data_IF_027917271168
#
_entry.id   IF_027917271168
#
_cell.length_a   1.000
_cell.length_b   1.000
_cell.length_c   1.000
_cell.angle_alpha   90.00
_cell.angle_beta   90.00
_cell.angle_gamma   90.00
#
_symmetry.space_group_name_H-M   'P 1'
#
loop_
_entity.id
_entity.type
_entity.pdbx_description
1 polymer ?
#
# COMPACT_ATOMS: atom_id res chain seq x y z
N UNK A 1 -10.47 50.12 34.19
CA UNK A 1 -11.76 48.89 34.94
C UNK A 1 -13.01 48.68 33.28
N UNK A 2 -12.33 47.81 32.81
CA UNK A 2 -12.37 45.95 33.22
C UNK A 2 -11.78 45.58 31.86
N UNK A 3 -10.63 44.65 32.21
CA UNK A 3 -10.26 43.87 30.65
C UNK A 3 -11.35 42.68 30.38
N UNK A 4 -11.55 42.58 29.33
CA UNK A 4 -12.25 41.38 28.29
C UNK A 4 -11.24 40.73 27.95
N UNK A 5 -10.07 39.88 28.80
CA UNK A 5 -9.68 38.77 28.31
C UNK A 5 -10.06 37.46 28.59
N UNK A 6 -10.85 36.76 27.56
CA UNK A 6 -11.25 35.42 28.16
C UNK A 6 -11.42 34.85 26.10
N UNK A 7 -10.07 33.64 26.35
CA UNK A 7 -10.17 32.48 26.06
C UNK A 7 -10.37 31.87 24.11
N UNK A 8 -9.57 32.20 23.61
CA UNK A 8 -8.99 31.02 22.50
C UNK A 8 -8.61 30.12 22.94
N UNK A 9 -9.99 29.44 22.70
CA UNK A 9 -9.66 27.71 22.35
C UNK A 9 -9.22 27.12 21.38
N UNK A 10 -8.04 27.16 21.74
CA UNK A 10 -6.85 26.00 21.34
C UNK A 10 -7.54 24.80 20.49
N UNK A 11 -8.65 24.23 19.76
CA UNK A 11 -8.47 23.13 18.83
C UNK A 11 -7.57 22.60 18.29
N UNK A 12 -6.81 22.33 19.37
CA UNK A 12 -5.27 20.94 19.03
C UNK A 12 -6.75 19.79 18.52
N UNK A 13 -6.76 19.75 16.89
CA UNK A 13 -7.21 18.36 16.38
C UNK A 13 -5.76 17.81 15.92
N UNK A 14 -5.06 17.26 17.53
CA UNK A 14 -4.32 16.05 17.18
C UNK A 14 -4.70 14.64 16.12
N UNK A 15 -4.38 14.72 14.99
CA UNK A 15 -4.67 13.21 14.25
C UNK A 15 -3.82 12.49 15.43
N UNK A 16 -5.20 11.76 16.19
CA UNK A 16 -5.06 10.70 16.85
C UNK A 16 -5.11 9.33 15.24
N UNK A 17 -4.36 8.93 15.15
CA UNK A 17 -3.79 7.56 14.41
C UNK A 17 -4.90 6.46 14.97
N UNK A 18 -6.21 6.74 15.05
CA UNK A 18 -7.15 5.84 15.25
C UNK A 18 -6.50 4.43 15.07
N UNK A 19 -6.64 3.52 16.25
CA UNK A 19 -6.33 1.91 16.41
C UNK A 19 -8.01 1.52 15.51
N UNK A 20 -7.94 0.81 14.36
CA UNK A 20 -9.18 -0.48 14.32
C UNK A 20 -9.71 -1.57 14.94
N UNK A 21 -10.43 -0.68 15.26
CA UNK A 21 -11.14 -2.21 16.33
C UNK A 21 -11.96 -2.76 15.14
N UNK A 22 -11.62 -3.68 15.09
CA UNK A 22 -12.26 -5.11 14.10
C UNK A 22 -13.44 -5.72 14.98
N UNK A 23 -14.74 -6.10 14.84
CA UNK A 23 -15.67 -6.86 15.19
C UNK A 23 -16.13 -8.03 14.60
N UNK A 24 -15.51 -9.33 15.10
CA UNK A 24 -15.69 -10.18 13.91
C UNK A 24 -16.25 -11.33 15.24
N UNK A 25 -16.95 -11.94 14.01
CA UNK A 25 -17.98 -13.24 14.34
C UNK A 25 -17.69 -14.47 14.08
N UNK A 26 -17.06 -15.14 14.63
CA UNK A 26 -16.54 -16.28 14.69
C UNK A 26 -17.29 -18.26 15.41
N UNK A 27 -17.78 -18.28 14.46
CA UNK A 27 -18.29 -20.19 14.99
C UNK A 27 -17.60 -20.36 15.65
N UNK A 28 -18.40 -21.33 17.22
CA UNK A 28 -18.18 -22.03 17.76
C UNK A 28 -17.76 -23.20 17.55
N UNK A 29 -16.66 -24.23 17.94
CA UNK A 29 -16.55 -25.53 17.42
C UNK A 29 -16.57 -25.89 18.85
N UNK A 30 -17.34 -27.54 18.53
CA UNK A 30 -17.61 -28.37 19.39
C UNK A 30 -16.53 -28.72 20.39
N UNK A 31 -16.00 -28.55 21.05
CA UNK A 31 -14.66 -29.30 22.71
C UNK A 31 -13.58 -28.44 21.78
N UNK A 32 -14.09 -27.27 21.13
CA UNK A 32 -12.73 -26.27 21.22
C UNK A 32 -12.07 -25.28 22.67
N UNK A 33 -11.37 -25.24 22.67
CA UNK A 33 -11.00 -24.61 23.74
C UNK A 33 -10.94 -22.88 23.78
N UNK A 34 -11.01 -21.88 24.34
CA UNK A 34 -10.77 -20.56 24.21
C UNK A 34 -9.79 -20.39 23.51
N UNK A 35 -8.18 -20.54 23.76
CA UNK A 35 -7.24 -20.59 23.17
C UNK A 35 -7.32 -20.13 21.46
N UNK A 36 -7.30 -21.05 21.11
CA UNK A 36 -7.63 -21.84 19.99
C UNK A 36 -9.13 -20.35 19.20
N UNK A 37 -10.13 -20.51 20.00
CA UNK A 37 -11.15 -19.90 19.66
C UNK A 37 -10.44 -18.32 18.98
N UNK A 38 -9.93 -17.86 20.34
CA UNK A 38 -9.48 -16.21 20.01
C UNK A 38 -8.23 -16.45 18.89
N UNK A 39 -7.23 -17.30 18.63
CA UNK A 39 -6.61 -17.36 17.85
C UNK A 39 -7.33 -17.39 16.43
N UNK A 40 -8.30 -18.00 16.22
CA UNK A 40 -9.34 -17.58 15.22
C UNK A 40 -9.41 -16.42 14.73
N UNK A 41 -10.84 -15.79 16.14
CA UNK A 41 -11.00 -14.73 15.93
C UNK A 41 -9.78 -13.61 15.66
N UNK A 42 -8.70 -13.64 16.11
CA UNK A 42 -7.52 -12.63 15.84
C UNK A 42 -7.01 -13.23 13.76
N UNK A 43 -6.96 -14.37 13.47
CA UNK A 43 -6.95 -14.00 11.96
C UNK A 43 -7.99 -13.59 11.34
N UNK A 44 -9.38 -13.60 12.02
CA UNK A 44 -10.51 -13.45 10.81
C UNK A 44 -10.09 -11.41 10.85
N UNK A 45 -9.92 -11.30 12.08
CA UNK A 45 -9.90 -9.77 12.63
C UNK A 45 -8.65 -9.27 11.45
N UNK A 46 -7.79 -10.15 11.42
CA UNK A 46 -6.54 -9.63 10.51
C UNK A 46 -6.75 -9.56 9.31
N UNK A 47 -7.69 -10.75 8.43
CA UNK A 47 -8.11 -10.62 7.32
C UNK A 47 -8.98 -9.59 6.99
N UNK A 48 -10.15 -8.98 7.69
CA UNK A 48 -10.96 -8.34 7.41
C UNK A 48 -9.77 -6.39 7.19
N UNK A 49 -9.01 -7.04 8.68
CA UNK A 49 -8.15 -5.03 8.66
C UNK A 49 -7.11 -5.47 7.15
N UNK A 50 -6.98 -6.03 6.83
CA UNK A 50 -6.12 -6.26 5.46
C UNK A 50 -7.18 -5.80 4.41
N UNK A 51 -8.14 -6.30 4.23
CA UNK A 51 -8.90 -5.87 2.95
C UNK A 51 -9.51 -4.90 3.07
N UNK A 52 -9.57 -3.91 4.82
CA UNK A 52 -10.36 -2.70 4.58
C UNK A 52 -9.20 -1.68 4.38
N UNK A 53 -7.82 -2.22 4.98
CA UNK A 53 -6.55 -1.30 4.36
C UNK A 53 -6.34 -1.56 2.97
N UNK A 54 -6.42 -2.30 1.87
CA UNK A 54 -6.66 -2.32 0.59
C UNK A 54 -7.21 -2.01 -0.56
N UNK A 55 -8.60 -1.97 0.18
CA UNK A 55 -9.88 -1.37 -0.23
C UNK A 55 -10.09 -2.37 -1.33
N UNK A 56 -9.77 -4.09 -1.34
CA UNK A 56 -9.54 -4.60 -2.37
C UNK A 56 -9.58 -6.22 -1.55
N UNK A 57 -10.01 -7.50 -2.12
CA UNK A 57 -10.01 -8.85 -2.06
C UNK A 57 -8.54 -9.10 -2.50
N UNK A 58 -7.68 -9.85 -1.45
CA UNK A 58 -6.89 -10.74 -2.18
C UNK A 58 -7.21 -12.11 -3.11
N UNK A 59 -6.42 -12.90 -3.88
CA UNK A 59 -6.96 -13.83 -3.67
C UNK A 59 -6.13 -14.94 -3.17
N UNK A 60 -7.01 -15.70 -2.77
CA UNK A 60 -6.97 -16.75 -1.58
C UNK A 60 -6.02 -17.50 -1.37
N UNK A 61 -4.97 -17.57 -2.12
CA UNK A 61 -3.86 -18.69 -1.84
C UNK A 61 -2.72 -17.56 -1.41
N UNK A 62 -3.02 -16.24 -1.62
CA UNK A 62 -1.88 -15.15 -1.75
C UNK A 62 -2.16 -15.01 -0.19
N UNK A 63 -3.38 -14.63 0.09
CA UNK A 63 -3.97 -14.00 1.66
C UNK A 63 -3.95 -15.16 2.51
N UNK A 64 -3.85 -16.71 2.37
CA UNK A 64 -3.12 -18.19 3.33
C UNK A 64 -1.49 -17.46 2.94
N UNK A 65 -0.70 -16.93 2.25
CA UNK A 65 0.70 -17.32 2.63
C UNK A 65 0.81 -15.92 3.11
N UNK A 66 0.17 -14.96 3.07
CA UNK A 66 0.33 -13.65 3.67
C UNK A 66 -0.20 -13.84 5.69
N UNK A 67 -0.71 -14.38 5.46
CA UNK A 67 -1.30 -14.81 7.21
C UNK A 67 -0.19 -16.30 7.47
N UNK A 68 0.42 -17.34 6.96
CA UNK A 68 1.03 -16.99 7.79
C UNK A 68 2.59 -16.57 7.78
N UNK A 69 2.49 -15.81 7.70
CA UNK A 69 3.71 -14.61 8.16
C UNK A 69 2.95 -13.31 9.38
N UNK A 70 2.12 -12.90 9.04
CA UNK A 70 1.46 -12.14 10.09
C UNK A 70 1.05 -12.81 11.21
N UNK A 71 0.58 -14.23 11.33
CA UNK A 71 0.14 -15.07 12.18
C UNK A 71 1.24 -15.02 13.41
N UNK A 72 2.62 -15.18 12.42
CA UNK A 72 3.60 -15.28 14.04
C UNK A 72 4.12 -13.88 14.62
N UNK A 73 3.93 -12.83 13.70
CA UNK A 73 4.02 -11.41 14.82
C UNK A 73 2.31 -11.06 15.24
N UNK A 74 1.37 -11.73 15.23
CA UNK A 74 0.37 -11.37 16.29
C UNK A 74 0.35 -10.71 17.29
N UNK A 75 1.00 -10.73 18.15
CA UNK A 75 2.03 -9.82 19.06
C UNK A 75 1.92 -8.80 19.25
N UNK A 76 2.40 -8.43 17.86
CA UNK A 76 3.21 -6.80 17.46
C UNK A 76 2.15 -5.92 16.85
N UNK A 77 1.06 -7.08 16.09
CA UNK A 77 -0.37 -6.38 15.80
C UNK A 77 -1.57 -6.49 16.07
N UNK A 78 -1.85 -7.10 17.31
CA UNK A 78 -2.93 -7.34 18.28
C UNK A 78 -2.59 -6.23 19.57
N UNK A 79 -3.90 -5.04 19.83
CA UNK A 79 -3.54 -4.18 20.58
C UNK A 79 -4.34 -5.24 21.66
N UNK A 80 -5.02 -5.83 21.65
CA UNK A 80 -5.86 -6.47 22.28
C UNK A 80 -7.51 -7.25 21.95
N UNK A 81 -8.15 -7.48 22.77
CA UNK A 81 -9.89 -7.71 22.29
C UNK A 81 -10.61 -7.56 23.66
N UNK A 82 -11.50 -7.83 23.49
CA UNK A 82 -12.79 -7.95 24.06
C UNK A 82 -14.45 -8.73 23.90
N UNK A 83 -14.56 -9.26 24.27
CA UNK A 83 -15.99 -10.34 24.24
C UNK A 83 -17.46 -9.14 24.25
N UNK A 84 -17.72 -9.33 22.92
CA UNK A 84 -19.19 -8.91 22.73
C UNK A 84 -20.45 -10.22 23.24
N UNK A 85 -20.72 -9.77 24.77
CA UNK A 85 -21.79 -10.23 25.06
C UNK A 85 -22.68 -10.68 23.99
N UNK A 86 -23.29 -12.50 23.57
CA UNK A 86 -23.64 -13.35 22.43
C UNK A 86 -25.31 -12.89 23.04
N UNK A 87 -25.85 -11.84 22.02
CA UNK A 87 -27.17 -11.75 22.15
C UNK A 87 -27.39 -12.71 21.00
N UNK A 88 -27.91 -14.08 21.87
CA UNK A 88 -28.33 -15.29 21.16
C UNK A 88 -29.56 -14.99 20.49
N UNK A 89 -29.57 -15.52 19.40
CA UNK A 89 -30.56 -15.20 18.29
C UNK A 89 -30.82 -16.87 18.51
N UNK A 90 -31.79 -16.65 19.37
CA UNK A 90 -32.48 -18.06 19.72
C UNK A 90 -33.50 -18.62 19.06
N UNK A 91 -33.51 -18.19 17.93
CA UNK A 91 -34.43 -18.51 16.57
C UNK A 91 -33.92 -20.09 15.60
N UNK A 92 -32.85 -20.46 15.58
CA UNK A 92 -32.52 -21.47 15.11
C UNK A 92 -31.07 -22.05 15.45
N UNK A 93 -30.93 -22.94 16.26
CA UNK A 93 -29.53 -23.46 17.22
C UNK A 93 -28.99 -24.73 16.11
N UNK A 94 -28.04 -24.48 15.28
CA UNK A 94 -27.78 -25.26 14.73
C UNK A 94 -26.27 -24.59 14.32
N UNK A 95 -25.50 -23.56 14.57
CA UNK A 95 -24.57 -22.74 14.97
C UNK A 95 -24.60 -21.95 15.75
N UNK A 96 -23.79 -22.47 16.43
CA UNK A 96 -23.35 -21.08 18.03
C UNK A 96 -22.29 -20.16 17.42
N UNK A 97 -22.06 -18.96 17.62
CA UNK A 97 -21.54 -18.05 17.04
C UNK A 97 -21.05 -17.29 18.26
N UNK A 98 -19.87 -16.72 18.35
CA UNK A 98 -19.43 -15.83 19.76
C UNK A 98 -18.87 -14.47 18.96
N UNK A 99 -18.92 -13.00 19.40
CA UNK A 99 -18.55 -12.27 18.58
C UNK A 99 -16.82 -11.41 19.04
N UNK A 100 -15.80 -11.06 18.55
CA UNK A 100 -14.80 -10.43 19.58
C UNK A 100 -14.67 -9.20 18.58
N UNK A 101 -14.42 -8.21 19.65
CA UNK A 101 -14.07 -7.00 19.18
C UNK A 101 -12.32 -6.95 19.09
N UNK A 102 -11.53 -7.08 18.41
CA UNK A 102 -10.34 -7.15 18.62
C UNK A 102 -9.53 -5.69 17.70
N UNK A 103 -8.63 -4.79 18.56
CA UNK A 103 -7.81 -4.34 18.49
C UNK A 103 -6.53 -4.24 17.40
N UNK A 104 -7.07 -4.05 16.20
CA UNK A 104 -5.64 -3.72 15.28
C UNK A 104 -4.56 -2.37 15.57
N UNK A 105 -3.30 -2.79 15.48
CA UNK A 105 -2.15 -1.89 15.50
C UNK A 105 -2.10 -1.48 13.78
N UNK A 106 -3.14 -0.81 13.25
CA UNK A 106 -3.02 -0.28 11.32
C UNK A 106 -2.13 0.45 11.13
N UNK A 107 -1.21 1.39 12.08
CA UNK A 107 -0.43 1.52 11.47
C UNK A 107 0.79 0.75 10.99
N UNK A 108 1.06 -0.60 12.41
CA UNK A 108 2.05 -1.06 12.13
C UNK A 108 1.48 -2.49 10.71
N UNK A 109 0.23 -2.64 10.82
CA UNK A 109 -0.37 -3.70 9.82
C UNK A 109 0.09 -2.74 8.57
N UNK A 110 -0.14 -1.73 8.04
CA UNK A 110 0.09 -1.12 7.05
C UNK A 110 1.58 -0.82 6.90
N UNK A 111 2.41 -0.78 7.64
CA UNK A 111 3.81 -0.81 7.37
C UNK A 111 4.47 -2.35 6.74
N UNK A 112 3.76 -3.46 7.33
CA UNK A 112 4.15 -4.41 7.24
C UNK A 112 3.82 -4.90 5.65
N UNK A 113 2.55 -4.36 5.40
CA UNK A 113 1.75 -4.99 4.13
C UNK A 113 2.62 -4.04 2.69
N UNK A 114 3.12 -2.73 3.36
CA UNK A 114 3.86 -2.01 2.57
C UNK A 114 5.18 -2.51 2.02
N UNK A 115 6.18 -3.16 3.20
CA UNK A 115 7.22 -3.89 3.29
C UNK A 115 7.40 -5.11 2.66
N UNK A 116 6.06 -5.95 2.35
CA UNK A 116 5.94 -7.02 1.45
C UNK A 116 5.10 -6.44 0.10
N UNK A 117 5.34 -5.44 -0.25
CA UNK A 117 4.53 -4.94 -1.90
C UNK A 117 3.44 -5.06 -1.67
N UNK A 118 2.46 -5.56 -0.99
CA UNK A 118 1.28 -6.20 -0.83
C UNK A 118 0.37 -4.84 -0.91
N UNK A 119 0.53 -3.73 -0.58
CA UNK A 119 -0.07 -2.21 -0.71
C UNK A 119 0.38 -2.18 -1.97
N UNK A 120 1.08 -2.42 -2.96
CA UNK A 120 1.03 -2.18 -4.51
C UNK A 120 0.51 -2.99 -5.23
N UNK A 121 0.56 -4.41 -4.72
CA UNK A 121 0.50 -5.08 -6.08
C UNK A 121 -1.32 -6.10 -5.83
N UNK A 122 -2.00 -5.83 -4.64
CA UNK A 122 -2.82 -6.04 -4.50
C UNK A 122 -4.05 -6.30 -5.28
N UNK A 123 -4.17 -4.77 -6.63
CA UNK A 123 -4.89 -5.18 -7.71
C UNK A 123 -4.28 -6.15 -9.11
N UNK A 124 -2.95 -5.99 -9.17
CA UNK A 124 -2.49 -5.80 -10.07
C UNK A 124 -1.33 -6.34 -9.47
N UNK A 125 -0.38 -7.68 -10.52
CA UNK A 125 0.92 -7.92 -10.49
C UNK A 125 2.01 -7.23 -11.32
N UNK A 126 3.00 -6.74 -10.65
CA UNK A 126 3.88 -5.84 -11.11
C UNK A 126 5.02 -6.57 -11.62
N UNK A 127 5.33 -6.36 -12.89
CA UNK A 127 7.16 -6.97 -13.68
C UNK A 127 8.17 -6.48 -12.83
N UNK A 128 8.84 -7.87 -13.04
CA UNK A 128 10.08 -7.28 -12.66
C UNK A 128 10.94 -8.20 -13.48
N UNK A 129 12.57 -8.39 -13.48
CA UNK A 129 13.58 -8.74 -14.66
C UNK A 129 14.13 -9.02 -13.66
N UNK A 130 14.29 -10.97 -13.58
CA UNK A 130 14.78 -12.13 -12.73
C UNK A 130 16.47 -12.54 -13.16
N UNK A 131 17.51 -11.88 -12.68
CA UNK A 131 18.56 -12.85 -13.39
C UNK A 131 19.06 -13.39 -12.15
N UNK A 132 19.31 -14.64 -12.38
CA UNK A 132 20.20 -15.61 -11.22
C UNK A 132 21.63 -16.21 -12.02
N UNK A 133 22.40 -16.02 -11.03
CA UNK A 133 23.75 -16.59 -10.95
C UNK A 133 24.10 -17.47 -10.22
N UNK A 134 25.06 -18.88 -10.58
CA UNK A 134 25.35 -19.24 -9.52
C UNK A 134 24.43 -19.98 -8.46
N UNK A 135 23.21 -19.98 -8.34
CA UNK A 135 21.90 -20.87 -8.31
C UNK A 135 21.56 -21.88 -8.70
N UNK A 136 21.33 -23.13 -7.64
CA UNK A 136 20.88 -24.62 -7.85
C UNK A 136 19.26 -24.33 -8.05
N UNK A 137 18.60 -25.27 -8.89
CA UNK A 137 17.50 -24.69 -9.67
C UNK A 137 16.70 -25.29 -8.46
N UNK A 138 17.13 -26.24 -7.51
CA UNK A 138 16.70 -27.21 -5.98
C UNK A 138 16.34 -25.71 -5.25
N UNK A 139 17.29 -24.82 -5.07
CA UNK A 139 17.21 -23.90 -3.99
C UNK A 139 16.36 -22.44 -4.54
N UNK A 140 15.69 -22.54 -5.57
CA UNK A 140 14.96 -21.43 -6.06
C UNK A 140 13.28 -22.41 -6.06
N UNK A 141 12.93 -22.77 -5.18
CA UNK A 141 11.53 -23.61 -4.89
C UNK A 141 10.70 -22.72 -4.38
N UNK A 142 11.04 -21.97 -3.44
CA UNK A 142 10.45 -21.01 -2.51
C UNK A 142 9.95 -19.44 -3.61
N UNK A 143 10.64 -19.21 -4.55
CA UNK A 143 10.52 -18.50 -5.52
C UNK A 143 9.24 -17.79 -5.87
N UNK A 144 8.72 -18.86 -6.54
CA UNK A 144 7.03 -18.64 -6.83
C UNK A 144 6.38 -18.41 -5.97
N UNK A 145 5.95 -18.87 -4.50
CA UNK A 145 5.34 -18.24 -3.19
C UNK A 145 5.72 -17.05 -2.92
N UNK A 146 6.84 -16.42 -2.85
CA UNK A 146 7.69 -15.31 -2.69
C UNK A 146 6.96 -13.98 -3.73
N UNK A 147 7.32 -14.75 -5.32
CA UNK A 147 6.67 -13.82 -6.36
C UNK A 147 5.22 -13.33 -5.69
N UNK A 148 4.11 -14.73 -5.46
CA UNK A 148 2.70 -14.61 -5.12
C UNK A 148 2.41 -13.71 -4.04
N UNK A 149 3.15 -13.84 -3.23
CA UNK A 149 2.98 -12.83 -2.06
C UNK A 149 3.27 -11.58 -2.24
N UNK A 150 4.26 -10.92 -2.83
CA UNK A 150 4.31 -9.78 -3.06
C UNK A 150 3.83 -9.25 -4.18
N UNK A 151 2.74 -9.78 -4.86
CA UNK A 151 2.63 -9.89 -5.77
C UNK A 151 3.07 -9.15 -7.17
N UNK A 152 4.43 -10.02 -7.15
CA UNK A 152 5.35 -9.96 -8.41
C UNK A 152 5.30 -10.82 -9.99
N UNK A 153 5.75 -9.98 -10.98
CA UNK A 153 5.81 -11.63 -11.76
C UNK A 153 6.81 -11.42 -12.99
N UNK A 154 8.12 -11.96 -13.00
CA UNK A 154 8.73 -12.27 -13.63
C UNK A 154 8.41 -11.65 -15.32
N UNK A 155 9.62 -10.69 -15.80
CA UNK A 155 9.38 -10.45 -17.21
C UNK A 155 10.69 -10.56 -18.17
N UNK A 156 11.03 -11.00 -19.11
CA UNK A 156 12.17 -10.80 -19.76
C UNK A 156 12.21 -9.55 -20.29
N UNK A 157 11.45 -8.53 -20.39
CA UNK A 157 11.52 -7.33 -21.34
C UNK A 157 11.94 -6.05 -20.19
N UNK A 158 13.16 -6.15 -20.13
CA UNK A 158 13.91 -4.63 -19.54
C UNK A 158 13.44 -3.80 -20.25
N UNK A 159 12.77 -2.74 -19.30
CA UNK A 159 12.26 -1.13 -19.45
C UNK A 159 13.06 -0.60 -18.53
N UNK A 160 12.93 0.82 -18.95
CA UNK A 160 13.44 1.99 -17.93
C UNK A 160 12.95 1.68 -16.69
N UNK A 161 11.94 1.46 -16.28
CA UNK A 161 10.39 1.82 -14.99
C UNK A 161 10.56 0.13 -14.31
N UNK A 162 11.07 -0.81 -15.33
CA UNK A 162 11.37 -2.52 -14.71
C UNK A 162 11.92 -2.54 -13.59
N UNK A 163 11.99 -2.95 -12.43
CA UNK A 163 13.34 -3.16 -11.73
C UNK A 163 13.85 -4.52 -12.05
N UNK A 164 15.34 -5.10 -11.39
CA UNK A 164 15.89 -5.76 -12.42
C UNK A 164 16.42 -6.31 -10.83
N UNK A 165 16.28 -7.70 -10.62
CA UNK A 165 16.52 -8.17 -9.53
C UNK A 165 17.61 -9.43 -9.79
N UNK A 166 19.07 -9.06 -9.41
CA UNK A 166 20.08 -10.19 -9.39
C UNK A 166 20.24 -10.96 -7.89
N UNK A 167 19.89 -12.70 -8.87
CA UNK A 167 20.18 -13.37 -7.04
C UNK A 167 21.64 -14.25 -7.46
N UNK A 168 22.18 -13.92 -6.50
CA UNK A 168 23.55 -14.82 -6.24
C UNK A 168 23.32 -15.77 -5.06
N UNK A 169 23.86 -16.85 -5.41
CA UNK A 169 24.43 -18.02 -4.30
C UNK A 169 25.75 -18.34 -4.07
N UNK A 170 26.52 -17.57 -3.80
CA UNK A 170 28.54 -18.40 -3.44
C UNK A 170 28.25 -18.02 -2.08
N UNK A 171 27.82 -18.91 -1.72
CA UNK A 171 27.67 -19.16 0.42
C UNK A 171 26.20 -19.16 0.71
N UNK A 172 26.58 -17.36 0.86
CA UNK A 172 25.10 -16.86 1.52
C UNK A 172 24.35 -16.34 -0.04
N UNK A 173 22.73 -16.48 0.13
CA UNK A 173 22.61 -15.57 -0.77
C UNK A 173 22.40 -14.09 -0.79
N UNK A 174 22.69 -13.51 -2.11
CA UNK A 174 22.67 -11.86 -2.17
C UNK A 174 21.67 -11.64 -3.48
N UNK A 175 21.38 -10.77 -2.99
CA UNK A 175 20.29 -9.63 -3.65
C UNK A 175 20.71 -8.90 -4.08
N UNK A 176 20.66 -7.87 -5.31
CA UNK A 176 20.88 -6.89 -5.48
C UNK A 176 19.26 -6.21 -6.67
N UNK A 177 18.84 -5.42 -5.89
CA UNK A 177 17.40 -5.05 -6.98
C UNK A 177 18.21 -3.74 -7.35
N UNK A 178 18.03 -3.44 -8.61
CA UNK A 178 18.02 -1.85 -9.45
C UNK A 178 16.91 -1.50 -9.98
N UNK A 179 17.13 0.13 -10.30
CA UNK A 179 16.03 0.96 -10.98
C UNK A 179 16.60 1.67 -11.74
N UNK A 180 16.90 1.94 -12.83
CA UNK A 180 18.14 3.14 -13.23
C UNK A 180 18.99 3.19 -12.23
N UNK A 181 19.26 4.55 -11.81
CA UNK A 181 20.54 4.67 -11.00
C UNK A 181 20.29 3.85 -9.46
N UNK A 182 18.71 3.70 -9.05
CA UNK A 182 18.57 3.14 -7.60
C UNK A 182 19.34 1.78 -7.44
N UNK A 183 19.74 1.55 -6.12
CA UNK A 183 19.96 0.28 -6.08
C UNK A 183 20.10 -0.10 -4.41
N UNK A 184 19.88 -1.46 -4.44
CA UNK A 184 19.54 -2.11 -2.97
C UNK A 184 20.42 -3.50 -2.86
N UNK A 185 21.11 -3.60 -2.18
CA UNK A 185 21.38 -4.96 -1.88
C UNK A 185 21.99 -5.66 -0.72
N UNK A 186 21.26 -6.85 -0.63
CA UNK A 186 21.67 -7.47 0.72
C UNK A 186 21.87 -8.74 0.81
N UNK A 187 22.79 -9.05 1.87
CA UNK A 187 23.14 -10.93 1.66
C UNK A 187 22.34 -11.20 3.08
N UNK A 188 22.34 -12.53 2.77
CA UNK A 188 21.47 -12.93 3.96
C UNK A 188 21.28 -14.73 4.17
N UNK A 189 21.30 -15.49 5.25
CA UNK A 189 21.49 -17.20 4.90
C UNK A 189 19.84 -17.64 4.44
N UNK A 190 19.26 -17.07 3.87
CA UNK A 190 18.12 -17.52 3.30
C UNK A 190 17.41 -16.76 2.00
N UNK A 191 16.70 -17.38 0.94
CA UNK A 191 16.55 -17.09 0.12
C UNK A 191 15.58 -15.61 0.33
N UNK A 192 14.11 -16.08 1.27
CA UNK A 192 13.31 -15.16 2.10
C UNK A 192 13.42 -14.05 2.31
N UNK A 193 14.61 -14.01 3.50
CA UNK A 193 15.26 -12.77 3.87
C UNK A 193 16.07 -11.91 2.96
N UNK A 194 17.00 -11.96 1.76
CA UNK A 194 17.45 -11.31 0.67
C UNK A 194 16.03 -10.69 0.34
N UNK A 195 15.19 -11.69 -0.55
CA UNK A 195 13.75 -11.47 -1.17
C UNK A 195 13.20 -10.05 -0.86
N UNK A 196 12.73 -10.42 0.88
CA UNK A 196 11.88 -9.80 1.50
C UNK A 196 12.35 -8.29 1.86
N UNK A 197 14.24 -8.45 2.24
CA UNK A 197 15.12 -6.90 2.41
C UNK A 197 14.88 -6.51 1.29
N UNK A 198 15.42 -6.54 0.19
CA UNK A 198 15.48 -6.02 -1.40
C UNK A 198 14.08 -5.28 -1.51
N UNK A 199 13.16 -6.07 -1.42
CA UNK A 199 12.04 -5.66 -2.66
C UNK A 199 11.01 -4.68 -1.22
N UNK A 200 11.60 -4.73 0.56
CA UNK A 200 10.95 -3.67 1.30
C UNK A 200 11.78 -2.47 1.32
N UNK A 201 12.93 -2.47 0.91
CA UNK A 201 14.03 -1.43 0.24
C UNK A 201 13.19 -0.65 -0.49
N UNK A 202 13.01 -1.55 -2.19
CA UNK A 202 12.34 -0.74 -3.12
C UNK A 202 10.88 -0.23 -2.88
N UNK A 203 9.99 -1.05 -2.16
CA UNK A 203 8.38 -0.47 -1.39
C UNK A 203 8.81 0.81 -0.29
N UNK A 204 9.69 0.81 0.12
CA UNK A 204 9.79 1.90 1.01
C UNK A 204 10.28 3.18 0.33
N UNK A 205 10.61 3.32 -0.89
CA UNK A 205 11.59 4.42 -1.87
C UNK A 205 10.27 5.54 -1.94
N UNK A 206 10.89 6.92 -1.59
CA UNK A 206 9.80 7.79 -1.83
C UNK A 206 9.54 8.06 -3.16
N UNK A 207 8.45 8.02 -3.46
CA UNK A 207 7.46 7.98 -4.85
C UNK A 207 6.69 6.92 -5.34
N UNK A 208 7.49 6.02 -4.74
CA UNK A 208 6.47 4.65 -4.56
C UNK A 208 4.79 4.30 -4.49
N UNK A 209 4.79 5.28 -2.69
CA UNK A 209 3.15 4.96 -2.96
C UNK A 209 2.67 6.08 -3.52
N UNK A 210 3.43 6.70 -4.72
CA UNK A 210 2.12 7.32 -6.02
C UNK A 210 1.89 6.48 -7.06
N UNK A 211 2.13 5.71 -7.22
CA UNK A 211 2.15 4.39 -8.00
C UNK A 211 1.09 3.67 -7.61
N UNK A 212 0.84 3.32 -6.16
CA UNK A 212 -0.09 2.19 -5.31
C UNK A 212 -1.78 3.06 -5.40
N UNK A 213 -1.80 4.43 -5.55
CA UNK A 213 -2.53 5.19 -5.36
C UNK A 213 -3.73 5.09 -6.00
N UNK A 214 -4.40 4.26 -6.24
CA UNK A 214 -5.18 4.66 -7.56
C UNK A 214 -5.77 6.21 -7.86
N UNK A 215 -5.70 6.62 -9.30
CA UNK A 215 -5.91 8.44 -9.57
C UNK A 215 -5.71 8.27 -11.17
N UNK A 216 -5.97 9.32 -11.69
CA UNK A 216 -5.65 9.39 -13.19
C UNK A 216 -4.50 10.18 -13.38
N UNK A 217 -3.84 9.79 -14.15
CA UNK A 217 -2.02 10.51 -14.22
C UNK A 217 -2.25 11.55 -15.34
N UNK A 218 -1.92 12.91 -14.75
CA UNK A 218 -2.10 13.95 -15.27
C UNK A 218 -0.86 14.67 -15.52
N UNK A 219 -0.17 14.80 -16.73
CA UNK A 219 0.80 15.59 -17.91
C UNK A 219 0.38 16.65 -18.16
N UNK A 220 0.90 17.96 -17.52
CA UNK A 220 0.81 19.19 -18.23
C UNK A 220 2.47 19.68 -18.47
N UNK A 221 2.44 20.22 -19.68
CA UNK A 221 3.73 20.71 -21.13
C UNK A 221 3.83 21.93 -21.00
N UNK A 222 5.21 22.47 -21.30
CA UNK A 222 4.83 23.60 -22.21
C UNK A 222 5.14 24.60 -21.01
N UNK A 223 5.99 24.55 -20.48
CA UNK A 223 6.49 25.45 -19.29
C UNK A 223 7.57 25.78 -19.41
N UNK A 224 8.15 27.11 -19.33
CA UNK A 224 9.12 28.12 -19.49
C UNK A 224 10.15 28.15 -18.26
N UNK A 225 9.67 27.52 -16.53
CA UNK A 225 10.58 27.27 -15.69
C UNK A 225 9.74 25.91 -15.19
N UNK A 226 11.30 25.80 -14.25
CA UNK A 226 10.14 24.90 -12.97
C UNK A 226 9.44 25.50 -12.10
N UNK A 227 9.15 26.81 -11.87
CA UNK A 227 8.31 27.37 -11.07
C UNK A 227 6.81 26.99 -11.61
N UNK A 228 6.78 27.26 -12.86
CA UNK A 228 5.08 26.84 -13.66
C UNK A 228 4.50 25.61 -12.97
N UNK A 229 5.25 24.70 -12.67
CA UNK A 229 4.53 23.30 -12.00
C UNK A 229 4.49 23.90 -10.85
N UNK A 230 4.94 24.13 -10.12
CA UNK A 230 4.34 24.73 -8.85
C UNK A 230 3.79 25.88 -8.73
N UNK A 231 3.40 26.56 -9.12
CA UNK A 231 2.05 26.82 -9.49
C UNK A 231 0.77 26.76 -9.88
N UNK A 232 1.35 25.81 -10.61
CA UNK A 232 -0.11 24.96 -10.98
C UNK A 232 -0.31 23.94 -10.02
N UNK A 233 0.41 23.20 -9.61
CA UNK A 233 0.54 22.47 -8.46
C UNK A 233 -0.51 23.56 -7.24
N UNK A 234 -0.04 24.63 -6.64
CA UNK A 234 -0.99 25.50 -6.01
C UNK A 234 -2.42 25.50 -6.21
N UNK A 235 -2.40 26.14 -7.67
CA UNK A 235 -3.77 26.34 -8.30
C UNK A 235 -4.71 24.85 -8.13
N UNK A 236 -4.18 23.93 -8.58
CA UNK A 236 -5.15 22.69 -7.98
C UNK A 236 -5.74 22.73 -6.78
N UNK A 237 -5.30 23.23 -5.86
CA UNK A 237 -5.13 23.22 -4.19
C UNK A 237 -6.56 23.94 -4.15
N UNK A 238 -7.46 24.54 -5.40
CA UNK A 238 -8.88 25.48 -4.84
C UNK A 238 -9.63 24.66 -5.64
N UNK A 239 -9.44 23.00 -6.27
CA UNK A 239 -10.53 22.52 -6.94
C UNK A 239 -11.07 20.87 -6.24
N UNK A 240 -11.56 21.56 -5.16
CA UNK A 240 -12.59 20.34 -4.35
C UNK A 240 -13.26 19.23 -4.48
N UNK A 241 -13.89 20.52 -5.90
CA UNK A 241 -15.03 19.58 -6.26
C UNK A 241 -14.60 18.85 -7.35
N UNK A 242 -13.51 18.74 -8.20
CA UNK A 242 -12.89 18.01 -9.29
C UNK A 242 -11.40 17.00 -8.94
N UNK A 243 -11.03 17.70 -7.73
CA UNK A 243 -10.04 16.93 -7.11
C UNK A 243 -10.09 17.05 -5.74
N UNK A 244 -10.39 15.19 -5.48
CA UNK A 244 -10.17 14.75 -3.95
C UNK A 244 -9.00 14.90 -3.41
N UNK A 245 -7.99 14.52 -3.92
CA UNK A 245 -6.30 13.83 -3.55
C UNK A 245 -5.81 14.50 -4.98
N UNK A 246 -4.54 14.72 -4.91
CA UNK A 246 -3.58 14.95 -5.76
C UNK A 246 -2.11 15.19 -5.32
N UNK A 247 -1.34 14.52 -5.75
CA UNK A 247 0.19 14.07 -5.85
C UNK A 247 1.07 14.57 -7.11
N UNK A 248 1.70 15.52 -6.76
CA UNK A 248 3.03 15.81 -7.78
C UNK A 248 3.93 14.84 -7.63
N UNK A 249 3.79 14.11 -8.82
CA UNK A 249 4.85 13.08 -8.76
C UNK A 249 6.34 13.42 -9.09
N UNK A 250 6.13 14.48 -9.95
CA UNK A 250 7.57 15.03 -10.42
C UNK A 250 7.37 16.05 -11.60
N UNK A 251 8.22 16.55 -11.41
CA UNK A 251 8.79 17.91 -12.43
C UNK A 251 10.32 17.23 -13.45
N UNK A 252 9.58 17.20 -14.36
CA UNK A 252 10.42 16.56 -15.82
C UNK A 252 10.81 17.39 -16.96
N UNK A 253 12.14 17.63 -17.47
CA UNK A 253 12.51 18.32 -18.68
C UNK A 253 12.45 17.49 -19.94
N UNK A 254 11.18 18.01 -21.40
CA UNK A 254 11.04 17.43 -22.32
C UNK A 254 11.16 18.45 -23.38
N UNK A 255 11.94 18.06 -23.85
CA UNK A 255 12.61 18.89 -25.30
C UNK A 255 12.36 20.88 -25.30
N UNK A 256 11.06 20.92 -25.39
CA UNK A 256 10.17 22.25 -25.55
C UNK A 256 10.10 22.98 -24.29
N UNK A 257 9.96 22.61 -23.03
CA UNK A 257 10.32 22.75 -21.71
C UNK A 257 9.76 21.86 -20.36
N UNK A 258 9.48 22.62 -19.47
CA UNK A 258 9.33 21.58 -18.09
C UNK A 258 7.95 21.37 -18.17
N UNK A 259 7.94 20.19 -17.52
CA UNK A 259 6.83 19.20 -17.73
C UNK A 259 6.27 18.83 -16.08
N UNK A 260 5.12 18.94 -15.64
CA UNK A 260 4.87 18.54 -14.32
C UNK A 260 3.76 17.25 -14.55
N UNK A 261 4.16 15.98 -13.46
CA UNK A 261 3.16 15.36 -13.85
C UNK A 261 2.63 14.73 -12.42
N UNK A 262 1.32 14.90 -12.46
CA UNK A 262 0.61 14.77 -11.28
C UNK A 262 -0.51 13.35 -11.45
N UNK A 263 -0.51 12.34 -10.16
CA UNK A 263 -1.73 11.84 -9.79
C UNK A 263 -2.80 12.62 -8.96
N UNK A 264 -3.97 12.26 -9.99
CA UNK A 264 -5.14 12.81 -9.30
C UNK A 264 -6.33 11.90 -9.57
N UNK A 265 -6.69 11.86 -7.98
CA UNK A 265 -7.97 11.19 -7.64
C UNK A 265 -9.20 12.55 -7.60
N UNK A 266 -10.06 11.71 -8.43
CA UNK A 266 -11.33 12.68 -9.11
C UNK A 266 -12.63 12.07 -8.80
N UNK A 267 -13.83 12.08 -8.76
CA UNK A 267 -15.27 11.64 -9.32
C UNK A 267 -15.87 11.61 -10.56
N UNK A 268 -14.64 12.23 -11.21
CA UNK A 268 -15.79 12.44 -12.84
C UNK A 268 -14.07 12.98 -13.43
N UNK A 269 -13.61 12.10 -13.95
CA UNK A 269 -12.41 12.47 -15.17
C UNK A 269 -12.69 13.01 -16.30
N UNK A 270 -14.36 13.37 -16.77
CA UNK A 270 -14.42 14.37 -17.56
C UNK A 270 -14.64 16.03 -17.29
N UNK A 271 -14.98 16.00 -15.85
CA UNK A 271 -14.67 17.38 -15.47
C UNK A 271 -13.37 17.68 -14.85
N UNK A 272 -12.94 16.91 -14.70
CA UNK A 272 -11.14 17.32 -14.31
C UNK A 272 -10.67 17.63 -15.49
N UNK A 273 -10.68 16.60 -16.71
CA UNK A 273 -10.30 17.73 -17.89
C UNK A 273 -10.66 18.64 -18.32
N UNK A 274 -12.10 18.47 -18.16
CA UNK A 274 -12.45 20.19 -18.45
C UNK A 274 -11.57 21.07 -17.53
N UNK A 275 -11.59 21.25 -16.88
CA UNK A 275 -10.82 21.89 -15.39
C UNK A 275 -9.80 22.07 -15.98
N UNK A 276 -8.82 20.78 -15.93
CA UNK A 276 -7.23 21.15 -16.59
C UNK A 276 -7.50 21.87 -17.92
N UNK A 277 -8.02 21.46 -18.99
CA UNK A 277 -8.09 22.00 -20.34
C UNK A 277 -8.49 23.64 -20.31
N UNK A 278 -9.14 24.01 -19.51
CA UNK A 278 -9.92 25.43 -19.32
C UNK A 278 -8.37 26.12 -18.64
N UNK A 279 -7.98 25.42 -17.34
CA UNK A 279 -6.61 26.51 -17.13
C UNK A 279 -5.51 26.37 -17.77
N UNK A 280 -5.24 25.17 -18.44
CA UNK A 280 -3.90 25.12 -19.60
C UNK A 280 -3.87 26.11 -20.78
N UNK A 281 -5.21 26.14 -21.49
CA UNK A 281 -5.77 26.91 -22.82
C UNK A 281 -5.29 27.89 -22.36
N UNK A 282 -5.46 28.64 -20.94
CA UNK A 282 -5.09 30.37 -20.72
C UNK A 282 -3.71 30.79 -20.42
N UNK A 283 -2.60 29.69 -20.08
CA UNK A 283 -1.62 29.91 -19.91
C UNK A 283 -0.42 28.73 -21.51
N UNK A 284 -1.51 28.57 -22.51
CA UNK A 284 -0.98 27.80 -23.91
C UNK A 284 -0.14 26.76 -23.59
N UNK A 285 -0.52 26.39 -22.31
CA UNK A 285 -0.33 24.75 -21.98
C UNK A 285 -1.15 23.63 -22.98
N UNK A 286 -0.10 22.15 -22.39
CA UNK A 286 -0.84 21.17 -23.15
C UNK A 286 -0.94 20.20 -22.33
N UNK A 287 -2.04 19.31 -21.52
CA UNK A 287 -2.81 18.50 -21.04
C UNK A 287 -3.12 17.28 -21.50
N UNK A 288 -2.54 16.34 -20.96
CA UNK A 288 -2.58 14.72 -21.58
C UNK A 288 -3.19 13.93 -20.31
N UNK A 289 -4.37 13.42 -19.82
CA UNK A 289 -5.32 12.76 -18.79
C UNK A 289 -5.27 11.20 -18.89
N UNK A 290 -4.31 10.35 -18.71
CA UNK A 290 -4.54 9.31 -18.38
C UNK A 290 -4.97 8.24 -17.64
#
# INVERSE_FOLDING_TARGET
MLRCVLCLMLALCGAFTAAADQQVRVPVESAEGQASFVDRAFDAALTQEIEAVLGTQLAQSRMETLMGILSKERDSLILGYSEVQAAGDAVNATEAYRTLTVRIHGPGLKTRLQGLGVMFTARDQWPYVLQLSGVEPSRTKRLGALQELSGLRPTVTQAPDVPVLALSQLGAWTGVLTLGEWRSTHTAKTLDEVWLAVWKDYFSRSGLNVRGESGLLVRVSGWLSSMGPMEFDRLMDSWSEEVQRKTLIGVEMDGSGMVGVWRVQTRSRDALARRLGDAAKTQGLTVEVR
#
